data_IF_820916844093
#
_entry.id   IF_820916844093
#
_cell.length_a   1.000
_cell.length_b   1.000
_cell.length_c   1.000
_cell.angle_alpha   90.00
_cell.angle_beta   90.00
_cell.angle_gamma   90.00
#
_symmetry.space_group_name_H-M   'P 1'
#
loop_
_entity.id
_entity.type
_entity.pdbx_description
1 polymer ?
#
# COMPACT_ATOMS: atom_id res chain seq x y z
N UNK A 1 21.93 -8.73 20.06
CA UNK A 1 22.16 -6.66 19.94
C UNK A 1 21.65 -6.24 18.59
N UNK A 2 20.75 -5.27 19.68
CA UNK A 2 19.84 -4.87 18.51
C UNK A 2 20.45 -4.25 17.50
N UNK A 3 21.92 -3.52 17.00
CA UNK A 3 22.64 -3.30 16.24
C UNK A 3 22.34 -3.97 14.88
N UNK A 4 22.36 -5.52 15.53
CA UNK A 4 22.42 -6.71 14.05
C UNK A 4 20.64 -7.25 13.69
N UNK A 5 19.86 -6.58 14.24
CA UNK A 5 18.66 -7.06 13.85
C UNK A 5 18.50 -6.67 12.72
N UNK A 6 17.60 -7.53 11.93
CA UNK A 6 17.73 -7.49 10.73
C UNK A 6 16.57 -5.96 10.81
N UNK A 7 17.04 -4.93 9.64
CA UNK A 7 15.79 -4.06 9.04
C UNK A 7 14.80 -4.39 9.04
N UNK A 8 13.20 -4.08 9.12
CA UNK A 8 11.93 -4.39 8.89
C UNK A 8 11.39 -4.12 7.62
N UNK A 9 11.39 -4.46 6.89
CA UNK A 9 10.45 -3.42 5.40
C UNK A 9 9.69 -2.82 5.84
N UNK A 10 9.35 -1.46 5.30
CA UNK A 10 7.76 -1.12 5.84
C UNK A 10 7.36 -0.36 4.24
N UNK A 11 6.23 -0.55 4.53
CA UNK A 11 5.40 -0.31 3.18
C UNK A 11 4.12 0.66 3.18
N UNK A 12 3.99 1.52 1.78
CA UNK A 12 2.95 1.88 1.66
C UNK A 12 1.48 0.77 1.23
N UNK A 13 0.83 0.93 2.15
CA UNK A 13 -0.69 0.13 1.05
C UNK A 13 -1.64 1.06 1.28
N UNK A 14 -2.78 0.51 0.38
CA UNK A 14 -3.66 0.92 -0.08
C UNK A 14 -4.69 -0.16 0.33
N UNK A 15 -5.67 0.15 1.23
CA UNK A 15 -6.62 -0.47 1.20
C UNK A 15 -8.01 0.45 0.72
N UNK A 16 -8.62 -0.80 0.63
CA UNK A 16 -10.20 -0.59 0.04
C UNK A 16 -11.23 -0.58 0.74
N UNK A 17 -11.98 -0.08 0.49
CA UNK A 17 -13.35 0.65 1.50
C UNK A 17 -14.25 0.10 0.27
N UNK A 18 -15.45 -0.76 0.20
CA UNK A 18 -16.24 -0.44 -1.00
C UNK A 18 -17.47 0.57 -0.25
N UNK A 19 -17.76 1.09 -1.71
CA UNK A 19 -19.22 2.21 -1.53
C UNK A 19 -19.80 1.41 -2.49
N UNK A 20 -21.51 1.82 -2.02
CA UNK A 20 -22.35 1.95 -3.27
C UNK A 20 -21.72 2.16 -4.64
N UNK A 21 -23.00 1.55 -5.75
CA UNK A 21 -22.67 2.26 -7.18
C UNK A 21 -21.28 1.98 -7.90
N UNK A 22 -21.19 0.67 -7.08
CA UNK A 22 -19.43 0.06 -7.69
C UNK A 22 -18.25 0.90 -7.67
N UNK A 23 -18.62 2.13 -6.50
CA UNK A 23 -17.39 3.00 -5.82
C UNK A 23 -16.88 2.61 -5.06
N UNK A 24 -16.05 3.20 -4.77
CA UNK A 24 -14.65 2.92 -3.66
C UNK A 24 -14.09 4.05 -2.75
N UNK A 25 -13.41 3.92 -1.46
CA UNK A 25 -12.91 4.70 -1.39
C UNK A 25 -11.21 3.92 -0.86
N UNK A 26 -10.52 4.64 -0.83
CA UNK A 26 -9.06 3.93 -0.71
C UNK A 26 -8.28 4.57 0.48
N UNK A 27 -7.82 4.12 1.69
CA UNK A 27 -6.82 4.56 2.60
C UNK A 27 -5.75 4.34 1.93
N UNK A 28 -4.43 5.55 2.00
CA UNK A 28 -3.36 5.18 1.83
C UNK A 28 -2.46 5.09 3.10
N UNK A 29 -1.76 4.57 3.75
CA UNK A 29 -0.83 4.78 4.72
C UNK A 29 0.12 4.05 4.48
N UNK A 30 0.85 3.71 6.10
CA UNK A 30 2.22 3.02 5.84
C UNK A 30 2.12 2.13 7.10
N UNK A 31 3.15 1.02 7.00
CA UNK A 31 3.06 0.03 7.91
C UNK A 31 4.14 -0.90 7.76
N UNK A 32 4.44 -1.96 9.11
CA UNK A 32 5.62 -2.60 8.89
C UNK A 32 4.66 -4.22 8.43
N UNK A 33 3.17 -4.15 8.75
CA UNK A 33 2.45 -5.24 8.71
C UNK A 33 0.89 -4.65 8.25
N UNK A 34 0.82 -4.80 6.93
CA UNK A 34 -0.34 -4.67 6.20
C UNK A 34 -1.48 -5.25 6.91
N UNK A 35 -1.55 -6.67 6.92
CA UNK A 35 -2.26 -7.70 7.57
C UNK A 35 -3.02 -7.08 8.67
N UNK A 36 -1.87 -6.78 9.50
CA UNK A 36 -2.44 -6.81 11.29
C UNK A 36 -3.07 -5.42 10.70
N UNK A 37 -2.31 -4.24 9.90
CA UNK A 37 -3.13 -3.03 10.16
C UNK A 37 -4.61 -3.09 9.26
N UNK A 38 -4.86 -4.32 8.40
CA UNK A 38 -6.12 -4.61 7.88
C UNK A 38 -6.91 -4.62 8.87
N UNK A 39 -6.68 -5.85 10.39
CA UNK A 39 -7.18 -6.09 10.98
C UNK A 39 -7.58 -4.98 12.34
N UNK A 40 -6.73 -4.44 12.12
CA UNK A 40 -6.86 -3.21 13.50
C UNK A 40 -7.99 -2.24 12.73
N UNK A 41 -7.91 -2.18 11.20
CA UNK A 41 -8.90 -0.86 10.92
C UNK A 41 -10.16 -1.58 10.95
N UNK A 42 -10.25 -2.87 10.37
CA UNK A 42 -11.54 -3.79 10.60
C UNK A 42 -12.07 -3.45 11.24
N UNK A 43 -11.56 -3.80 12.70
CA UNK A 43 -12.25 -3.47 13.63
C UNK A 43 -13.49 -2.56 14.35
N UNK A 44 -12.99 -0.98 13.61
CA UNK A 44 -13.95 -0.18 13.71
C UNK A 44 -14.69 0.36 12.40
N UNK A 45 -14.71 -0.55 11.63
CA UNK A 45 -15.72 -0.60 10.45
C UNK A 45 -16.94 -1.54 10.27
N UNK A 46 -17.83 -0.86 9.49
CA UNK A 46 -19.27 -1.65 9.87
C UNK A 46 -19.03 -2.51 7.91
N UNK A 47 -17.72 -1.68 7.30
CA UNK A 47 -17.47 -2.03 5.99
C UNK A 47 -16.22 -3.16 5.83
N UNK A 48 -16.46 -4.23 4.93
CA UNK A 48 -15.30 -5.07 4.56
C UNK A 48 -14.48 -4.55 3.85
N UNK A 49 -12.91 -4.46 4.36
CA UNK A 49 -11.92 -3.61 4.04
C UNK A 49 -11.63 -4.76 3.49
N UNK A 50 -10.24 -4.36 2.25
CA UNK A 50 -9.29 -5.07 1.99
C UNK A 50 -8.02 -4.39 1.36
N UNK A 51 -6.56 -5.26 1.66
CA UNK A 51 -5.79 -4.68 1.32
C UNK A 51 -5.55 -4.61 -0.09
N UNK A 52 -5.58 -3.61 -1.00
CA UNK A 52 -5.84 -3.74 -2.44
C UNK A 52 -4.04 -3.88 -3.39
N UNK A 53 -3.27 -3.06 -2.66
CA UNK A 53 -1.64 -3.49 -3.02
C UNK A 53 -0.84 -2.76 -2.05
N UNK A 54 0.57 -3.36 -1.84
CA UNK A 54 1.51 -2.43 -1.14
C UNK A 54 2.52 -2.55 -1.42
N UNK A 55 3.36 -1.31 -1.00
CA UNK A 55 4.83 -1.23 -2.19
C UNK A 55 5.54 -1.11 -1.09
N UNK A 56 6.81 -1.87 -0.86
CA UNK A 56 7.80 -1.03 -0.16
C UNK A 56 8.54 -0.21 -0.42
N UNK A 57 9.00 0.93 0.61
CA UNK A 57 9.26 2.02 0.39
C UNK A 57 10.53 2.42 1.27
N UNK A 58 10.53 1.26 2.21
CA UNK A 58 12.08 1.59 3.04
C UNK A 58 12.33 0.75 4.51
N UNK A 59 13.33 0.67 5.20
CA UNK A 59 13.53 -0.11 6.05
C UNK A 59 13.30 0.38 7.71
N UNK A 60 12.57 1.74 7.93
CA UNK A 60 12.55 2.18 8.90
C UNK A 60 10.91 2.82 9.28
N UNK A 61 10.51 3.26 9.80
CA UNK A 61 9.40 4.15 10.08
C UNK A 61 9.02 5.15 9.40
N UNK A 62 10.74 6.11 9.47
CA UNK A 62 11.07 7.52 8.87
C UNK A 62 10.91 7.67 7.57
N UNK A 63 11.18 6.88 6.60
CA UNK A 63 11.22 6.44 5.35
C UNK A 63 10.00 6.20 4.60
N UNK A 64 9.33 5.34 5.50
CA UNK A 64 7.85 5.16 4.87
C UNK A 64 7.07 5.86 5.43
N UNK A 65 6.98 7.07 6.14
CA UNK A 65 5.77 8.32 6.22
C UNK A 65 6.44 8.94 5.06
N UNK A 66 7.91 9.73 5.28
CA UNK A 66 7.71 10.22 3.92
C UNK A 66 7.36 9.95 3.06
N UNK A 67 7.48 8.80 2.62
CA UNK A 67 6.65 8.09 1.20
C UNK A 67 5.29 7.97 1.11
N UNK A 68 5.04 8.00 2.17
CA UNK A 68 3.30 7.85 2.50
C UNK A 68 3.12 9.43 1.90
N UNK A 69 3.78 10.32 2.81
CA UNK A 69 3.43 12.06 2.60
C UNK A 69 3.31 11.85 0.96
N UNK A 70 4.59 11.59 0.59
CA UNK A 70 4.76 11.76 -0.75
C UNK A 70 3.51 11.42 -2.15
N UNK A 71 3.35 10.26 -1.61
CA UNK A 71 2.32 9.39 -2.50
C UNK A 71 0.88 10.71 -2.02
N UNK A 72 0.18 10.68 -1.00
CA UNK A 72 -0.78 11.67 -0.23
C UNK A 72 -0.67 12.95 -1.60
N UNK A 73 0.71 13.74 -1.38
CA UNK A 73 0.77 14.54 -2.18
C UNK A 73 0.38 14.29 -3.43
N UNK A 74 0.75 13.30 -4.51
CA UNK A 74 0.44 13.52 -5.42
C UNK A 74 -0.75 13.44 -6.27
N UNK A 75 -1.81 12.64 -4.84
CA UNK A 75 -3.10 12.52 -5.81
C UNK A 75 -4.13 13.31 -4.23
N UNK A 76 -3.95 14.15 -3.68
CA UNK A 76 -4.69 15.29 -2.84
C UNK A 76 -5.61 16.12 -3.52
N UNK A 77 -5.98 16.07 -4.65
CA UNK A 77 -7.12 16.67 -5.41
C UNK A 77 -7.98 15.47 -4.96
N UNK A 78 -7.95 14.22 -5.08
CA UNK A 78 -8.84 13.12 -4.66
C UNK A 78 -9.09 12.84 -2.92
N UNK A 79 -8.51 13.25 -2.47
CA UNK A 79 -8.44 13.53 -0.92
C UNK A 79 -9.79 13.75 -0.68
N UNK A 80 -10.75 12.97 0.42
CA UNK A 80 -11.73 13.13 1.14
C UNK A 80 -11.28 13.37 2.95
N UNK A 81 -11.83 12.56 3.71
CA UNK A 81 -11.52 13.16 5.38
C UNK A 81 -10.04 11.72 5.77
N UNK A 82 -9.08 12.61 6.04
CA UNK A 82 -7.78 12.11 7.01
C UNK A 82 -7.01 11.62 6.02
N UNK A 83 -6.99 10.31 5.89
CA UNK A 83 -6.26 9.69 4.66
C UNK A 83 -6.89 8.81 3.91
N UNK A 84 -8.06 8.82 3.71
CA UNK A 84 -8.42 8.36 2.58
C UNK A 84 -9.15 9.40 1.17
N UNK A 85 -9.19 8.55 0.13
CA UNK A 85 -9.15 9.28 -1.42
C UNK A 85 -10.11 8.43 -2.11
N UNK A 86 -10.99 9.11 -2.74
CA UNK A 86 -12.20 8.51 -3.90
C UNK A 86 -11.60 8.57 -4.83
N UNK A 87 -10.86 7.57 -5.54
CA UNK A 87 -10.66 6.67 -6.66
C UNK A 87 -11.96 6.16 -7.18
N UNK A 88 -11.68 6.68 -8.83
CA UNK A 88 -12.63 5.38 -9.85
C UNK A 88 -11.99 4.36 -9.90
N UNK A 89 -12.23 2.99 -10.35
CA UNK A 89 -11.55 1.97 -10.31
C UNK A 89 -10.73 1.48 -11.30
N UNK A 90 -11.16 2.10 -12.36
CA UNK A 90 -10.30 2.86 -13.48
C UNK A 90 -8.93 3.18 -13.57
N UNK A 91 -9.19 4.27 -12.79
CA UNK A 91 -8.12 5.03 -12.77
C UNK A 91 -7.18 4.68 -11.48
N UNK A 92 -7.80 3.72 -10.38
CA UNK A 92 -6.60 4.01 -9.50
C UNK A 92 -5.61 2.87 -10.23
N UNK A 93 -6.16 1.57 -10.96
CA UNK A 93 -5.43 0.57 -12.09
C UNK A 93 -4.75 0.76 -12.82
N UNK A 94 -5.49 2.72 -13.93
CA UNK A 94 -4.50 2.63 -14.95
C UNK A 94 -3.29 3.82 -14.91
N UNK A 95 -3.85 4.64 -13.72
CA UNK A 95 -2.88 5.54 -13.51
C UNK A 95 -2.27 5.54 -12.14
N UNK A 96 -3.05 5.25 -10.96
CA UNK A 96 -2.39 5.97 -9.50
C UNK A 96 -1.57 4.47 -9.06
N UNK A 97 -1.71 3.66 -9.35
CA UNK A 97 -1.16 2.49 -9.34
C UNK A 97 0.18 2.56 -9.90
N UNK A 98 0.53 2.80 -11.06
CA UNK A 98 1.27 3.22 -12.32
C UNK A 98 2.25 3.89 -11.41
N UNK A 99 1.79 5.33 -11.38
CA UNK A 99 2.72 6.31 -10.94
C UNK A 99 3.11 6.34 -9.65
N UNK A 100 2.88 5.31 -8.68
CA UNK A 100 3.14 5.06 -7.02
C UNK A 100 4.45 4.05 -7.60
N UNK A 101 3.80 2.87 -8.92
CA UNK A 101 5.02 1.98 -8.80
C UNK A 101 6.53 2.61 -9.47
N UNK A 102 6.41 4.03 -10.29
CA UNK A 102 6.87 4.93 -10.65
C UNK A 102 8.36 5.60 -9.47
N UNK A 103 7.27 6.25 -8.49
CA UNK A 103 7.55 6.58 -7.26
C UNK A 103 8.68 5.92 -6.54
N UNK A 104 8.17 4.48 -6.69
CA UNK A 104 8.67 3.80 -5.62
C UNK A 104 9.82 2.88 -6.50
N UNK A 105 9.96 3.08 -7.54
CA UNK A 105 11.44 2.65 -7.94
C UNK A 105 12.34 3.84 -8.17
N UNK A 106 11.66 5.06 -8.38
CA UNK A 106 12.64 6.64 -7.83
C UNK A 106 13.50 6.51 -6.26
N UNK A 107 12.83 5.84 -5.56
CA UNK A 107 13.46 5.73 -4.33
C UNK A 107 14.56 4.77 -4.05
N UNK A 108 14.31 3.78 -5.15
CA UNK A 108 15.95 2.92 -5.22
C UNK A 108 16.01 2.12 -3.88
N UNK A 109 15.46 1.61 -3.24
CA UNK A 109 14.95 1.21 -1.94
C UNK A 109 16.25 -0.61 -1.91
N UNK A 110 17.15 -0.47 -1.39
CA UNK A 110 17.94 -1.31 -1.45
C UNK A 110 16.90 -2.94 -0.84
N UNK A 111 16.87 -3.66 -2.13
CA UNK A 111 16.96 -5.22 -1.56
C UNK A 111 17.86 -5.88 -0.30
N UNK A 112 17.23 -5.87 0.60
CA UNK A 112 18.18 -6.70 0.94
C UNK A 112 17.64 -8.30 0.72
N UNK A 113 18.56 -9.24 0.69
CA UNK A 113 18.15 -10.34 0.65
C UNK A 113 17.09 -11.29 1.60
N UNK A 114 16.17 -11.40 0.73
CA UNK A 114 14.46 -11.94 1.35
C UNK A 114 14.85 -13.33 1.12
N UNK A 115 14.25 -14.13 2.17
CA UNK A 115 14.11 -15.36 2.09
C UNK A 115 13.07 -15.55 0.70
N UNK A 116 13.14 -16.82 0.53
CA UNK A 116 12.26 -17.42 -1.37
C UNK A 116 11.06 -17.04 -0.81
N UNK A 117 10.33 -17.38 0.42
CA UNK A 117 9.13 -17.71 0.81
C UNK A 117 8.72 -16.16 0.78
N UNK A 118 9.36 -15.26 1.29
CA UNK A 118 8.71 -13.46 1.02
C UNK A 118 8.51 -13.03 0.07
N UNK A 119 9.49 -13.22 -1.64
CA UNK A 119 9.52 -12.68 -2.48
C UNK A 119 8.44 -13.65 -3.26
N UNK A 120 8.15 -14.98 -2.77
CA UNK A 120 7.49 -15.67 -3.10
C UNK A 120 5.61 -14.87 -3.15
N UNK A 121 5.56 -14.70 -2.18
CA UNK A 121 4.69 -14.08 -1.53
C UNK A 121 4.15 -12.68 -2.17
N UNK A 122 5.28 -11.88 -2.30
CA UNK A 122 5.28 -10.83 -2.65
C UNK A 122 4.46 -10.76 -4.35
N UNK A 123 5.16 -11.53 -5.13
CA UNK A 123 4.87 -11.96 -6.09
C UNK A 123 3.63 -12.53 -6.51
N UNK A 124 2.76 -13.14 -5.44
CA UNK A 124 2.12 -13.80 -5.59
C UNK A 124 0.54 -12.98 -4.99
N UNK A 125 0.72 -11.40 -4.68
CA UNK A 125 0.11 -10.96 -4.26
C UNK A 125 -0.45 -9.92 -5.53
N UNK A 126 1.22 -9.76 -6.28
CA UNK A 126 0.83 -9.11 -7.64
C UNK A 126 -0.04 -9.70 -8.86
N UNK A 127 0.27 -10.48 -8.67
CA UNK A 127 -0.64 -12.04 -9.73
C UNK A 127 -1.92 -11.78 -9.73
N UNK A 128 -2.18 -11.94 -8.24
CA UNK A 128 -3.80 -12.10 -7.63
C UNK A 128 -4.18 -10.59 -8.23
N UNK A 129 -3.51 -9.72 -8.04
CA UNK A 129 -4.22 -8.62 -8.82
C UNK A 129 -4.38 -8.05 -9.62
N UNK A 130 -3.44 -8.51 -10.47
CA UNK A 130 -3.06 -9.29 -12.25
C UNK A 130 -4.63 -10.23 -12.56
N UNK A 131 -5.19 -10.94 -12.25
CA UNK A 131 -5.88 -11.82 -12.18
C UNK A 131 -7.56 -10.86 -12.21
N UNK A 132 -7.52 -10.46 -11.38
CA UNK A 132 -8.69 -9.88 -11.08
C UNK A 132 -9.38 -8.52 -11.72
N UNK A 133 -7.51 -8.18 -12.59
CA UNK A 133 -8.19 -6.77 -13.38
C UNK A 133 -8.47 -7.61 -14.91
N UNK A 134 -8.44 -8.65 -14.91
CA UNK A 134 -8.47 -9.50 -16.11
C UNK A 134 -9.82 -10.17 -16.45
#
# INVERSE_FOLDING_TARGET
>A
MSRFAPSTPHYVYIINQPLQNNKFVCKIGFTKDANQRLKGLQVGSDKKLSVFQTFKVGYNRTEAYNAEQKVQRMFKTFKREGEWFAFNPVHLVNEVIPQIENFVKELDVKDEPLPITKVANALMTKEQYMKVKT
#
